data_IF_373456708104
#
_entry.id   IF_373456708104
#
_cell.length_a   1.000
_cell.length_b   1.000
_cell.length_c   1.000
_cell.angle_alpha   90.00
_cell.angle_beta   90.00
_cell.angle_gamma   90.00
#
_symmetry.space_group_name_H-M   'P 1'
#
loop_
_entity.id
_entity.type
_entity.pdbx_description
1 polymer ?
#
# COMPACT_ATOMS: atom_id res chain seq x y z
N UNK A 1 6.51 -0.24 -18.82
CA UNK A 1 7.41 -0.76 -19.88
C UNK A 1 7.43 -2.04 -20.28
N UNK A 2 7.71 -1.78 -21.61
CA UNK A 2 7.53 -3.82 -22.06
C UNK A 2 8.98 -4.00 -22.00
N UNK A 3 8.77 -5.86 -21.47
CA UNK A 3 10.07 -6.22 -21.51
C UNK A 3 10.91 -6.91 -23.11
N UNK A 4 9.69 -6.71 -23.71
CA UNK A 4 9.84 -7.28 -25.29
C UNK A 4 10.94 -6.02 -25.99
N UNK A 5 11.06 -4.98 -25.03
CA UNK A 5 11.67 -3.82 -25.72
C UNK A 5 13.01 -3.35 -25.40
N UNK A 6 13.53 -4.76 -24.36
CA UNK A 6 14.59 -5.00 -23.92
C UNK A 6 15.85 -5.36 -24.97
N UNK A 7 16.98 -4.70 -25.36
CA UNK A 7 17.61 -5.57 -26.58
C UNK A 7 18.55 -7.42 -25.60
N UNK A 8 18.06 -7.11 -24.54
CA UNK A 8 18.63 -8.24 -23.68
C UNK A 8 17.30 -9.25 -23.46
N UNK A 9 16.20 -9.24 -24.33
CA UNK A 9 15.25 -9.91 -24.03
C UNK A 9 15.29 -11.24 -24.59
N UNK A 10 15.64 -11.72 -25.09
CA UNK A 10 16.45 -13.05 -25.90
C UNK A 10 17.19 -14.14 -25.05
N UNK A 11 18.02 -13.04 -24.24
CA UNK A 11 18.66 -14.08 -23.49
C UNK A 11 18.51 -14.40 -22.03
N UNK A 12 17.26 -13.56 -21.00
CA UNK A 12 16.16 -13.68 -20.46
C UNK A 12 15.80 -15.34 -20.53
N UNK A 13 15.95 -15.70 -18.57
CA UNK A 13 15.71 -16.75 -18.39
C UNK A 13 16.68 -17.95 -18.83
N UNK A 14 17.91 -17.48 -19.65
CA UNK A 14 18.42 -18.76 -20.32
C UNK A 14 19.88 -18.51 -19.45
N UNK A 15 20.78 -19.71 -19.41
CA UNK A 15 22.25 -20.10 -18.72
C UNK A 15 23.25 -18.81 -19.27
N UNK A 16 22.73 -18.02 -20.36
CA UNK A 16 23.90 -17.09 -20.57
C UNK A 16 24.75 -16.11 -20.00
N UNK A 17 25.43 -15.94 -19.60
CA UNK A 17 26.51 -14.95 -18.95
C UNK A 17 27.02 -13.82 -19.44
N UNK A 18 26.49 -12.34 -19.53
CA UNK A 18 26.99 -11.30 -19.88
C UNK A 18 27.99 -11.43 -19.95
N UNK A 19 28.95 -10.75 -21.26
CA UNK A 19 29.69 -10.39 -21.13
C UNK A 19 30.22 -9.20 -20.22
N UNK A 20 31.33 -8.58 -20.03
CA UNK A 20 31.73 -7.39 -19.48
C UNK A 20 31.07 -6.24 -19.66
N UNK A 21 31.21 -5.97 -21.51
CA UNK A 21 30.67 -4.67 -21.70
C UNK A 21 28.99 -4.99 -22.06
N UNK A 22 28.45 -6.33 -21.91
CA UNK A 22 26.89 -6.23 -21.85
C UNK A 22 26.57 -6.18 -20.76
N UNK A 23 27.25 -6.34 -19.88
CA UNK A 23 26.81 -6.36 -17.98
C UNK A 23 26.43 -4.74 -17.87
N UNK A 24 28.00 -3.60 -18.56
CA UNK A 24 27.64 -2.24 -18.00
C UNK A 24 26.54 -1.76 -18.44
N UNK A 25 25.99 -2.20 -20.28
CA UNK A 25 24.92 -1.68 -20.60
C UNK A 25 23.40 -2.06 -20.40
N UNK A 26 23.61 -3.36 -19.54
CA UNK A 26 22.60 -3.66 -18.74
C UNK A 26 22.79 -2.42 -17.32
N UNK A 27 23.97 -2.50 -17.01
CA UNK A 27 23.37 -1.77 -15.28
C UNK A 27 22.91 -0.07 -15.93
N UNK A 28 23.52 0.50 -17.20
CA UNK A 28 23.26 1.80 -17.79
C UNK A 28 21.35 2.09 -17.99
N UNK A 29 21.02 0.56 -18.86
CA UNK A 29 19.29 0.40 -18.42
C UNK A 29 18.90 0.17 -17.22
N UNK A 30 19.34 -0.12 -15.89
CA UNK A 30 18.64 -0.70 -14.90
C UNK A 30 18.70 0.54 -14.13
N UNK A 31 19.88 1.35 -14.14
CA UNK A 31 20.05 2.55 -12.82
C UNK A 31 18.65 2.93 -12.91
N UNK A 32 18.28 3.72 -13.97
CA UNK A 32 16.93 4.93 -14.36
C UNK A 32 15.38 3.72 -13.11
N UNK A 33 15.86 2.28 -13.94
CA UNK A 33 14.43 1.93 -13.23
C UNK A 33 14.86 1.75 -11.95
N UNK A 34 15.69 1.46 -11.71
CA UNK A 34 16.35 1.35 -9.89
C UNK A 34 15.89 2.51 -9.24
N UNK A 35 16.02 3.92 -9.80
CA UNK A 35 15.86 4.43 -8.94
C UNK A 35 14.34 4.72 -9.12
N UNK A 36 13.39 4.68 -10.09
CA UNK A 36 12.08 4.85 -10.60
C UNK A 36 11.62 3.80 -9.54
N UNK A 37 11.42 2.84 -9.01
CA UNK A 37 11.69 1.69 -8.19
C UNK A 37 11.06 2.35 -6.98
N UNK A 38 12.53 2.81 -6.34
CA UNK A 38 12.88 3.29 -5.29
C UNK A 38 12.21 4.76 -4.68
N UNK A 39 11.39 5.55 -6.09
CA UNK A 39 10.89 6.63 -5.67
C UNK A 39 9.14 5.66 -5.47
N UNK A 40 9.11 5.27 -6.68
CA UNK A 40 7.64 4.76 -6.08
C UNK A 40 7.51 3.75 -4.83
N UNK A 41 8.30 3.01 -4.42
CA UNK A 41 8.07 2.08 -3.13
C UNK A 41 7.84 3.38 -1.62
N UNK A 42 8.84 4.50 -1.76
CA UNK A 42 9.02 5.02 -1.09
C UNK A 42 7.43 6.67 -0.89
N UNK A 43 6.90 6.78 -2.26
CA UNK A 43 5.48 7.00 -2.06
C UNK A 43 4.49 6.33 -1.51
N UNK A 44 4.50 4.56 -1.42
CA UNK A 44 3.87 3.84 -1.11
C UNK A 44 3.65 3.56 0.04
N UNK A 45 5.33 3.57 1.04
CA UNK A 45 5.20 4.10 2.01
C UNK A 45 4.56 5.13 3.04
N UNK A 46 4.41 6.50 2.02
CA UNK A 46 4.55 7.76 2.76
C UNK A 46 2.82 7.61 2.66
N UNK A 47 1.76 7.01 1.88
CA UNK A 47 0.61 6.95 1.48
C UNK A 47 0.35 5.64 2.77
N UNK A 48 0.94 5.09 2.68
CA UNK A 48 0.39 3.44 3.68
C UNK A 48 0.44 4.18 4.64
N UNK A 49 1.38 5.64 5.51
CA UNK A 49 1.74 5.88 6.70
C UNK A 49 0.26 7.02 6.88
N UNK A 50 -0.14 7.78 5.87
CA UNK A 50 -1.23 8.40 6.00
C UNK A 50 -2.35 7.75 5.87
N UNK A 51 -2.03 6.86 5.50
CA UNK A 51 -3.92 5.71 5.68
C UNK A 51 -3.81 5.36 6.86
N UNK A 52 -2.75 4.37 7.48
CA UNK A 52 -3.08 4.29 8.84
C UNK A 52 -3.46 5.29 10.07
N UNK A 53 -2.63 7.00 10.02
CA UNK A 53 -3.53 7.75 10.86
C UNK A 53 -4.89 7.77 10.51
N UNK A 54 -5.55 8.06 9.22
CA UNK A 54 -6.87 8.14 9.22
C UNK A 54 -7.72 7.08 9.31
N UNK A 55 -7.12 5.45 9.53
CA UNK A 55 -7.74 4.56 9.86
C UNK A 55 -7.91 4.71 11.56
N UNK A 56 -7.14 5.34 12.37
CA UNK A 56 -6.60 5.36 13.16
C UNK A 56 -7.78 6.69 13.81
N UNK A 57 -8.01 7.79 13.04
CA UNK A 57 -8.47 8.31 13.58
C UNK A 57 -10.31 8.30 13.08
N UNK A 58 -10.57 7.98 12.13
CA UNK A 58 -11.90 6.52 11.99
C UNK A 58 -12.18 5.60 12.93
N UNK A 59 -11.50 5.12 13.07
CA UNK A 59 -12.07 4.53 14.58
C UNK A 59 -12.14 5.20 15.79
N UNK A 60 -11.51 6.33 15.86
CA UNK A 60 -12.20 6.89 17.36
C UNK A 60 -12.81 7.71 17.46
N UNK A 61 -13.12 8.28 15.73
CA UNK A 61 -14.71 8.95 15.57
C UNK A 61 -15.75 7.77 16.10
N UNK A 62 -15.96 6.83 15.15
CA UNK A 62 -16.96 6.05 14.93
C UNK A 62 -17.48 5.06 16.60
N UNK A 63 -16.39 4.83 17.49
CA UNK A 63 -16.11 4.86 18.55
C UNK A 63 -17.23 6.07 19.38
N UNK A 64 -16.67 6.76 19.20
CA UNK A 64 -17.53 8.06 19.81
C UNK A 64 -18.90 8.06 19.45
N UNK A 65 -18.95 8.11 18.18
CA UNK A 65 -20.59 8.12 17.86
C UNK A 65 -21.76 6.76 18.35
N UNK A 66 -20.44 5.84 17.77
CA UNK A 66 -21.20 4.66 18.49
C UNK A 66 -22.15 4.40 19.81
N UNK A 67 -21.15 5.32 20.94
CA UNK A 67 -21.29 5.05 22.19
C UNK A 67 -22.71 5.97 22.16
N UNK A 68 -22.73 7.13 21.78
CA UNK A 68 -23.71 8.32 21.70
C UNK A 68 -24.93 7.86 21.31
N UNK A 69 -24.86 7.18 20.06
CA UNK A 69 -26.13 6.66 19.42
C UNK A 69 -26.48 5.27 20.68
N UNK A 70 -25.46 4.95 21.08
CA UNK A 70 -26.11 3.76 21.87
C UNK A 70 -27.00 4.31 23.17
N UNK A 71 -26.79 5.47 23.69
CA UNK A 71 -27.58 6.75 24.82
C UNK A 71 -29.33 6.56 24.35
N UNK A 72 -29.20 7.14 22.75
CA UNK A 72 -30.43 7.26 21.95
C UNK A 72 -31.14 6.01 21.84
N UNK A 73 -30.80 4.87 22.35
CA UNK A 73 -31.76 3.71 22.05
C UNK A 73 -33.03 3.23 22.82
N UNK A 74 -33.65 3.40 22.28
CA UNK A 74 -35.41 3.27 22.67
C UNK A 74 -35.42 2.18 24.16
N UNK A 75 -34.30 1.18 24.03
CA UNK A 75 -34.68 0.26 24.70
C UNK A 75 -34.28 0.66 26.67
N UNK A 76 -33.00 2.06 26.14
CA UNK A 76 -32.54 2.91 27.86
C UNK A 76 -33.80 3.66 28.28
N UNK A 77 -34.72 3.60 27.20
CA UNK A 77 -36.12 4.57 27.87
C UNK A 77 -37.83 3.84 28.19
N UNK A 78 -37.17 2.71 28.17
CA UNK A 78 -38.41 1.56 29.43
C UNK A 78 -37.91 1.86 30.77
N UNK A 79 -38.65 1.93 31.15
CA UNK A 79 -38.50 1.73 33.11
C UNK A 79 -38.15 0.57 33.08
N UNK A 80 -37.29 0.42 34.39
CA UNK A 80 -37.15 -0.79 34.77
C UNK A 80 -38.15 -2.22 34.55
N UNK A 81 -39.43 -1.24 35.30
CA UNK A 81 -40.62 -2.28 35.26
C UNK A 81 -40.94 -2.77 34.12
N UNK A 82 -40.67 -2.50 32.95
CA UNK A 82 -41.01 -3.30 31.81
C UNK A 82 -39.44 -3.92 30.92
N UNK A 83 -38.82 -4.14 31.79
CA UNK A 83 -37.96 -4.73 30.97
C UNK A 83 -37.74 -6.72 31.58
N UNK A 84 -38.42 -6.57 32.53
CA UNK A 84 -38.60 -8.09 33.43
C UNK A 84 -39.90 -9.35 32.58
#
# INVERSE_FOLDING_TARGET
MDLKSSPFYHLLDTNYAASRAEAEHINEILRPREQDLRNIDEEIARLDTLLEDLRSQREKVASYVHKHRQLLSPIRRLPPEIIA
#
